data_IF_696842822176
#
_entry.id   IF_696842822176
#
_cell.length_a   1.000
_cell.length_b   1.000
_cell.length_c   1.000
_cell.angle_alpha   90.00
_cell.angle_beta   90.00
_cell.angle_gamma   90.00
#
_symmetry.space_group_name_H-M   'P 1'
#
loop_
_entity.id
_entity.type
_entity.pdbx_description
1 polymer ?
#
# COMPACT_ATOMS: atom_id res chain seq x y z
N UNK A 1 -12.62 6.89 -4.92
CA UNK A 1 -13.26 8.31 -4.66
C UNK A 1 -12.51 8.95 -3.09
N UNK A 2 -12.84 7.91 -2.10
CA UNK A 2 -12.89 8.01 -0.80
C UNK A 2 -11.83 7.44 0.24
N UNK A 3 -10.94 7.02 -0.01
CA UNK A 3 -9.18 6.76 0.20
C UNK A 3 -9.01 6.68 1.37
N UNK A 4 -9.16 6.37 2.21
CA UNK A 4 -9.04 6.92 3.81
C UNK A 4 -10.61 8.00 4.71
N UNK A 5 -11.43 8.07 3.77
CA UNK A 5 -12.41 8.75 4.59
C UNK A 5 -13.07 7.60 5.67
N UNK A 6 -14.05 8.65 6.21
CA UNK A 6 -14.15 7.55 7.47
C UNK A 6 -13.65 7.55 9.10
N UNK A 7 -15.04 7.08 10.32
CA UNK A 7 -13.92 7.17 11.57
C UNK A 7 -12.89 5.71 11.33
N UNK A 8 -12.51 5.54 13.04
CA UNK A 8 -11.39 4.88 13.05
C UNK A 8 -11.61 3.23 12.85
N UNK A 9 -13.18 3.25 13.15
CA UNK A 9 -13.03 1.68 13.23
C UNK A 9 -13.59 1.31 11.98
N UNK A 10 -14.30 2.47 10.81
CA UNK A 10 -14.20 2.17 9.50
C UNK A 10 -13.28 1.50 8.79
N UNK A 11 -12.20 2.43 9.30
CA UNK A 11 -10.66 2.34 8.80
C UNK A 11 -10.24 0.92 8.95
N UNK A 12 -10.48 0.22 10.41
CA UNK A 12 -10.25 -1.02 10.98
C UNK A 12 -10.66 -1.73 10.01
N UNK A 13 -12.19 -1.54 9.91
CA UNK A 13 -12.88 -2.89 9.10
C UNK A 13 -12.21 -2.91 7.47
N UNK A 14 -12.16 -1.84 7.02
CA UNK A 14 -11.66 -1.76 5.48
C UNK A 14 -10.39 -2.74 5.46
N UNK A 15 -9.12 -2.28 6.46
CA UNK A 15 -7.98 -3.00 6.72
C UNK A 15 -8.19 -4.64 6.72
N UNK A 16 -9.31 -5.37 7.82
CA UNK A 16 -9.22 -6.63 7.60
C UNK A 16 -9.88 -7.05 6.73
N UNK A 17 -10.85 -6.56 6.19
CA UNK A 17 -11.84 -7.21 4.66
C UNK A 17 -10.65 -7.00 3.45
N UNK A 18 -9.48 -6.51 3.97
CA UNK A 18 -8.39 -6.33 3.02
C UNK A 18 -7.61 -7.65 3.44
N UNK A 19 -7.14 -7.76 4.11
CA UNK A 19 -6.20 -8.48 4.90
C UNK A 19 -6.97 -9.84 4.73
N UNK A 20 -7.98 -10.81 5.08
CA UNK A 20 -9.06 -11.42 4.54
C UNK A 20 -8.77 -12.09 3.04
N UNK A 21 -9.55 -10.53 2.43
CA UNK A 21 -8.91 -10.92 1.15
C UNK A 21 -7.51 -11.29 0.35
N UNK A 22 -6.23 -10.95 0.74
CA UNK A 22 -5.21 -11.09 0.49
C UNK A 22 -4.68 -12.67 0.70
N UNK A 23 -5.26 -12.85 1.74
CA UNK A 23 -5.13 -14.65 2.73
C UNK A 23 -6.01 -15.32 1.76
N UNK A 24 -7.00 -15.41 1.52
CA UNK A 24 -8.05 -15.92 0.46
C UNK A 24 -7.14 -16.41 -1.27
N UNK A 25 -6.68 -15.12 -1.07
CA UNK A 25 -6.15 -15.21 -2.61
C UNK A 25 -4.79 -16.04 -2.57
N UNK A 26 -4.21 -15.90 -1.32
CA UNK A 26 -2.70 -15.87 -1.30
C UNK A 26 -3.03 -17.79 -1.45
N UNK A 27 -3.60 -18.37 -0.70
CA UNK A 27 -4.30 -19.87 -0.23
C UNK A 27 -4.49 -20.21 -1.59
N UNK A 28 -5.51 -19.70 -2.22
CA UNK A 28 -5.89 -20.16 -3.78
C UNK A 28 -4.52 -19.83 -4.88
N UNK A 29 -3.69 -19.33 -4.62
CA UNK A 29 -2.83 -18.86 -5.86
C UNK A 29 -2.87 -17.93 -6.79
N UNK A 30 -4.21 -17.52 -6.57
CA UNK A 30 -5.12 -17.00 -7.60
C UNK A 30 -4.91 -15.16 -7.85
N UNK A 31 -5.11 -14.35 -9.11
CA UNK A 31 -4.90 -12.93 -8.91
C UNK A 31 -6.35 -12.42 -8.07
N UNK A 32 -6.65 -11.26 -8.19
CA UNK A 32 -7.72 -10.49 -7.65
C UNK A 32 -8.61 -10.16 -8.91
N UNK A 33 -9.98 -10.70 -8.68
CA UNK A 33 -11.05 -10.07 -9.39
C UNK A 33 -11.11 -8.29 -9.32
N UNK A 34 -11.95 -7.68 -10.40
CA UNK A 34 -12.27 -6.13 -10.11
C UNK A 34 -12.46 -6.19 -8.85
N UNK A 35 -13.55 -6.83 -8.27
CA UNK A 35 -14.42 -6.80 -6.80
C UNK A 35 -13.47 -6.60 -5.61
N UNK A 36 -12.22 -7.96 -5.88
CA UNK A 36 -11.27 -7.97 -4.90
C UNK A 36 -10.48 -6.79 -4.63
N UNK A 37 -9.99 -6.49 -6.23
CA UNK A 37 -9.15 -5.35 -6.34
C UNK A 37 -9.94 -3.87 -5.69
N UNK A 38 -10.88 -3.74 -5.73
CA UNK A 38 -12.06 -2.54 -4.92
C UNK A 38 -11.53 -2.81 -3.62
N UNK A 39 -11.57 -3.75 -3.13
CA UNK A 39 -11.45 -4.42 -1.13
C UNK A 39 -10.03 -4.14 -0.83
N UNK A 40 -9.48 -4.46 -1.62
CA UNK A 40 -7.60 -4.77 -1.59
C UNK A 40 -7.27 -3.12 -1.42
N UNK A 41 -7.94 -2.42 -2.40
CA UNK A 41 -7.88 -0.99 -2.65
C UNK A 41 -8.03 0.28 -1.72
N UNK A 42 -8.78 -0.50 -0.77
CA UNK A 42 -9.56 0.64 0.26
C UNK A 42 -8.66 0.10 2.18
N UNK A 43 -7.61 -0.91 1.36
CA UNK A 43 -6.38 -0.85 2.86
C UNK A 43 -5.85 0.28 2.90
N UNK A 44 -6.00 0.94 4.21
CA UNK A 44 -5.31 2.18 4.33
C UNK A 44 -4.03 2.36 5.44
N UNK A 45 -3.41 1.58 5.95
CA UNK A 45 -2.57 0.84 7.09
C UNK A 45 -2.77 1.40 8.53
N UNK A 46 -2.36 1.20 9.01
CA UNK A 46 -2.16 1.26 10.40
C UNK A 46 -1.82 2.57 11.24
N UNK A 47 -1.38 3.58 10.51
CA UNK A 47 -1.41 5.05 10.60
C UNK A 47 -2.43 5.58 11.53
N UNK A 48 -2.71 6.21 12.78
CA UNK A 48 -3.63 6.96 13.57
C UNK A 48 -4.49 5.91 14.01
N UNK A 49 -4.16 4.29 13.94
CA UNK A 49 -5.08 3.03 14.76
C UNK A 49 -4.29 2.85 15.90
N UNK A 50 -3.39 3.20 16.92
CA UNK A 50 -3.11 2.68 17.96
C UNK A 50 -3.95 1.73 18.48
N UNK A 51 -4.92 2.49 18.90
CA UNK A 51 -6.30 1.66 19.40
C UNK A 51 -6.01 -0.08 19.07
N UNK A 52 -5.99 -0.56 18.34
CA UNK A 52 -6.54 -1.46 17.92
C UNK A 52 -5.37 -2.27 18.05
N UNK A 53 -3.78 -1.94 18.82
CA UNK A 53 -3.30 -2.44 19.00
C UNK A 53 -3.36 -2.69 20.49
N UNK A 54 -3.89 -2.12 21.17
CA UNK A 54 -4.41 -1.84 22.71
C UNK A 54 -5.31 -2.78 23.39
N UNK A 55 -4.77 -3.92 24.03
CA UNK A 55 -5.41 -4.87 24.49
C UNK A 55 -5.61 -4.47 25.50
N UNK A 56 -6.07 -3.75 26.67
CA UNK A 56 -6.52 -3.11 27.80
C UNK A 56 -7.58 -1.90 27.36
N UNK A 57 -7.95 -1.57 26.11
CA UNK A 57 -8.75 -0.71 25.44
C UNK A 57 -9.93 -1.41 25.63
N UNK A 58 -10.96 -1.16 26.76
CA UNK A 58 -12.15 -2.17 26.18
C UNK A 58 -13.21 -1.79 25.12
N UNK A 59 -12.90 -0.58 24.98
CA UNK A 59 -13.58 0.25 23.36
C UNK A 59 -13.06 -0.95 21.90
N UNK A 60 -12.53 -1.61 21.97
CA UNK A 60 -11.41 -1.86 20.74
C UNK A 60 -10.89 -3.05 21.55
N UNK A 61 -11.90 -4.12 22.20
CA UNK A 61 -11.13 -5.41 22.32
C UNK A 61 -11.68 -6.52 21.40
N UNK A 62 -12.42 -6.10 21.06
CA UNK A 62 -13.12 -7.00 19.99
C UNK A 62 -11.78 -6.84 18.88
N UNK A 63 -11.56 -6.00 18.17
CA UNK A 63 -10.85 -5.66 16.84
C UNK A 63 -9.36 -6.07 17.29
N UNK A 64 -8.55 -5.70 18.75
CA UNK A 64 -7.78 -6.38 19.13
C UNK A 64 -7.77 -7.90 19.16
N UNK A 65 -8.48 -8.37 19.35
CA UNK A 65 -8.36 -10.28 19.16
C UNK A 65 -8.77 -10.08 18.00
N UNK A 66 -9.64 -9.85 16.96
CA UNK A 66 -9.40 -9.96 15.61
C UNK A 66 -8.59 -10.04 14.95
N UNK A 67 -7.41 -8.69 14.98
CA UNK A 67 -6.45 -8.29 14.48
C UNK A 67 -5.11 -9.66 14.64
N UNK A 68 -5.05 -10.03 16.06
CA UNK A 68 -4.32 -11.06 16.96
C UNK A 68 -4.29 -12.48 16.09
N UNK A 69 -5.49 -12.69 16.28
CA UNK A 69 -6.07 -13.90 15.35
C UNK A 69 -6.16 -13.68 13.98
N UNK A 70 -5.69 -12.82 13.11
CA UNK A 70 -5.77 -12.82 11.65
C UNK A 70 -3.98 -12.71 11.35
N UNK A 71 -3.70 -12.21 12.16
CA UNK A 71 -2.24 -12.01 11.54
C UNK A 71 -1.03 -12.87 12.31
N UNK A 72 0.29 -13.34 12.03
CA UNK A 72 1.21 -13.46 12.27
C UNK A 72 2.08 -12.86 13.42
N UNK A 73 2.90 -13.21 13.85
CA UNK A 73 3.24 -12.04 15.05
C UNK A 73 4.61 -11.45 14.38
N UNK A 74 5.21 -11.86 13.31
CA UNK A 74 5.60 -10.97 12.42
C UNK A 74 4.93 -9.76 11.44
N UNK A 75 3.78 -10.32 11.13
CA UNK A 75 2.98 -9.43 10.64
C UNK A 75 2.30 -8.48 11.53
N UNK A 76 2.17 -9.50 12.91
CA UNK A 76 1.26 -8.01 14.14
C UNK A 76 2.86 -7.23 14.61
N UNK A 77 3.58 -7.73 14.19
CA UNK A 77 4.61 -6.41 15.00
C UNK A 77 5.08 -5.71 13.94
N UNK A 78 5.12 -5.88 13.00
CA UNK A 78 5.17 -4.93 11.59
C UNK A 78 4.02 -4.28 11.97
N UNK A 79 2.81 -4.33 11.74
CA UNK A 79 1.49 -3.29 11.09
C UNK A 79 1.58 -2.48 13.01
N UNK A 80 1.79 -3.05 14.21
CA UNK A 80 1.30 -2.46 15.16
C UNK A 80 3.26 -0.96 15.13
N UNK A 81 4.34 -1.54 14.62
CA UNK A 81 5.31 -0.08 14.17
C UNK A 81 5.43 0.39 13.00
N UNK A 82 4.25 0.14 11.98
CA UNK A 82 3.21 1.20 11.25
C UNK A 82 2.68 2.30 12.25
N UNK A 83 1.70 2.10 13.04
CA UNK A 83 0.55 2.97 13.68
C UNK A 83 1.41 4.80 13.54
N UNK A 84 2.82 4.79 13.93
CA UNK A 84 3.00 6.23 13.67
C UNK A 84 3.64 6.80 12.67
N UNK A 85 3.65 5.96 12.03
CA UNK A 85 4.55 6.61 10.43
C UNK A 85 4.06 5.92 8.96
N UNK A 86 2.57 5.22 8.85
CA UNK A 86 1.58 4.88 7.85
C UNK A 86 0.66 6.49 7.44
N UNK A 87 1.36 7.04 6.50
CA UNK A 87 0.85 8.00 6.10
C UNK A 87 0.71 7.84 4.13
N UNK A 88 -0.87 7.75 3.94
CA UNK A 88 -0.82 8.37 2.11
C UNK A 88 -0.95 9.45 1.56
N UNK A 89 -0.73 9.21 0.48
CA UNK A 89 -0.34 11.21 -0.28
C UNK A 89 -1.89 10.70 -0.69
N UNK A 90 -2.32 12.41 -0.44
CA UNK A 90 -3.38 12.54 -1.07
C UNK A 90 -3.75 12.26 -2.97
N UNK A 91 -4.86 12.15 -3.38
CA UNK A 91 -4.65 11.86 -4.87
C UNK A 91 -4.65 13.28 -5.44
N UNK A 92 -4.98 14.24 -5.05
CA UNK A 92 -4.79 15.50 -6.09
C UNK A 92 -3.17 15.95 -5.53
N UNK A 93 -2.75 15.65 -4.50
CA UNK A 93 -1.14 15.82 -4.82
C UNK A 93 0.06 14.75 -5.88
N UNK A 94 -1.01 13.29 -5.59
CA UNK A 94 -0.19 12.90 -7.05
C UNK A 94 -0.43 13.31 -8.15
N UNK A 95 -1.38 13.75 -8.42
CA UNK A 95 -1.60 14.25 -9.74
C UNK A 95 -1.05 15.25 -10.17
N UNK A 96 -1.18 16.15 -9.13
CA UNK A 96 -0.36 17.38 -9.39
C UNK A 96 1.55 17.55 -9.48
N UNK A 97 2.22 16.15 -8.89
CA UNK A 97 3.45 15.67 -8.62
C UNK A 97 3.30 15.47 -10.43
N UNK A 98 2.52 14.02 -11.18
CA UNK A 98 2.50 13.91 -12.19
C UNK A 98 2.29 14.47 -13.38
N UNK A 99 1.31 16.09 -13.01
CA UNK A 99 1.56 16.82 -13.89
C UNK A 99 2.97 17.80 -14.23
N UNK A 100 3.32 17.57 -12.91
CA UNK A 100 4.71 18.70 -12.86
C UNK A 100 5.68 17.53 -13.63
N UNK A 101 6.04 16.37 -13.47
CA UNK A 101 6.82 15.51 -13.88
C UNK A 101 6.72 15.42 -15.71
N UNK A 102 5.29 15.44 -16.31
CA UNK A 102 4.98 15.78 -17.71
C UNK A 102 5.51 16.69 -17.78
N UNK A 103 5.31 17.72 -17.54
CA UNK A 103 5.54 19.41 -17.82
C UNK A 103 7.25 19.31 -18.16
N UNK A 104 7.85 18.60 -17.45
CA UNK A 104 9.41 18.20 -17.92
C UNK A 104 9.61 17.28 -18.62
N UNK A 105 8.47 17.12 -19.57
CA UNK A 105 8.54 15.70 -20.94
C UNK A 105 9.07 14.79 -20.38
N UNK A 106 8.97 13.79 -19.55
CA UNK A 106 8.67 12.53 -19.05
C UNK A 106 7.51 11.82 -19.74
N UNK A 107 7.47 10.93 -20.50
CA UNK A 107 6.13 10.45 -21.43
C UNK A 107 6.24 8.65 -20.55
N UNK A 108 7.30 7.84 -20.79
CA UNK A 108 7.45 6.15 -20.66
C UNK A 108 8.66 6.13 -20.11
N UNK A 109 8.90 5.29 -19.54
CA UNK A 109 10.31 4.69 -19.18
C UNK A 109 9.83 3.85 -17.23
N UNK A 110 11.12 3.35 -16.93
CA UNK A 110 11.02 2.85 -15.60
C UNK A 110 10.87 3.62 -14.71
N UNK A 111 9.36 3.46 -13.88
CA UNK A 111 9.47 4.33 -12.89
C UNK A 111 9.60 3.68 -11.67
N UNK A 112 10.09 3.76 -10.98
CA UNK A 112 10.07 4.02 -8.91
C UNK A 112 9.72 4.06 -8.46
N UNK A 113 8.69 3.81 -7.72
CA UNK A 113 7.76 3.94 -5.96
C UNK A 113 9.12 3.22 -4.76
N UNK A 114 9.59 4.19 -4.24
CA UNK A 114 10.62 3.40 -3.39
C UNK A 114 10.21 3.02 -2.12
N UNK A 115 9.26 3.19 -1.85
CA UNK A 115 7.86 3.48 -0.37
C UNK A 115 6.87 3.73 -0.73
N UNK A 116 6.54 2.43 -1.76
CA UNK A 116 4.90 2.66 -2.15
C UNK A 116 3.76 2.48 -1.65
N UNK A 117 3.65 2.30 -0.16
CA UNK A 117 2.58 1.51 0.30
C UNK A 117 1.57 0.56 -0.38
N UNK A 118 0.36 0.64 -0.85
CA UNK A 118 -0.84 -0.11 -1.71
C UNK A 118 -0.26 0.27 -3.18
N UNK A 119 0.51 1.18 -3.60
CA UNK A 119 0.58 1.94 -4.66
C UNK A 119 -0.44 2.70 -4.98
N UNK A 120 -0.74 3.61 -4.62
CA UNK A 120 -1.38 4.92 -4.93
C UNK A 120 -1.37 5.71 -6.16
N UNK A 121 0.50 5.49 -6.28
CA UNK A 121 1.31 6.59 -7.29
C UNK A 121 1.02 5.59 -8.72
N UNK A 122 0.87 4.33 -8.76
CA UNK A 122 0.53 3.57 -9.64
C UNK A 122 -1.00 3.39 -9.99
N UNK A 123 -1.50 3.65 -9.39
CA UNK A 123 -3.08 3.39 -9.44
C UNK A 123 -3.58 5.01 -9.61
N UNK A 124 -2.76 5.94 -10.03
CA UNK A 124 -3.15 7.47 -10.55
C UNK A 124 -2.11 7.89 -11.26
N UNK A 125 -1.05 6.57 -12.22
CA UNK A 125 -0.52 6.73 -13.22
C UNK A 125 -1.65 7.43 -14.56
N UNK A 126 -0.80 8.65 -15.10
CA UNK A 126 -1.91 9.26 -15.93
C UNK A 126 -1.47 8.29 -17.12
N UNK A 127 -2.58 8.66 -18.64
CA UNK A 127 -2.97 7.46 -19.52
C UNK A 127 -1.56 7.95 -20.10
N UNK A 128 -1.22 9.29 -20.43
CA UNK A 128 -0.01 9.75 -20.80
C UNK A 128 1.65 8.81 -20.84
N UNK A 129 1.88 7.90 -19.56
CA UNK A 129 2.33 7.13 -19.28
C UNK A 129 1.88 5.79 -18.69
N UNK A 130 0.92 5.20 -19.19
CA UNK A 130 0.50 4.24 -19.01
C UNK A 130 1.52 3.09 -19.56
N UNK A 131 2.59 3.01 -20.67
CA UNK A 131 3.30 2.06 -21.65
C UNK A 131 4.73 2.41 -20.61
N UNK A 132 4.44 3.15 -19.58
CA UNK A 132 5.86 2.67 -18.43
C UNK A 132 5.87 1.01 -17.74
N UNK A 133 7.14 0.89 -17.42
CA UNK A 133 7.19 -0.31 -16.56
C UNK A 133 7.42 0.10 -15.14
N UNK A 134 6.73 -0.35 -14.26
CA UNK A 134 6.84 -0.38 -12.68
C UNK A 134 7.29 -0.63 -12.17
N UNK A 135 7.93 -0.06 -10.98
CA UNK A 135 8.82 -0.68 -9.78
C UNK A 135 8.45 -0.24 -8.69
N UNK A 136 7.72 -1.18 -7.37
CA UNK A 136 7.99 -1.21 -6.44
C UNK A 136 8.53 -1.57 -5.46
N UNK A 137 8.61 -0.72 -4.19
CA UNK A 137 9.63 -1.54 -3.25
C UNK A 137 8.30 -1.12 -1.86
N UNK A 138 8.21 -2.30 -0.73
CA UNK A 138 7.38 -2.04 0.16
C UNK A 138 7.85 -2.96 1.06
N UNK A 139 8.79 -2.04 2.30
CA UNK A 139 8.80 -2.67 3.35
C UNK A 139 7.80 -3.81 4.44
N UNK A 140 6.83 -2.89 4.63
CA UNK A 140 5.79 -3.34 5.16
C UNK A 140 5.10 -4.51 4.41
N UNK A 141 4.78 -6.02 4.41
CA UNK A 141 4.66 -7.26 4.25
C UNK A 141 3.38 -7.30 3.78
N UNK A 142 2.45 -7.30 4.61
CA UNK A 142 1.05 -7.19 3.84
C UNK A 142 1.04 -6.18 3.24
N UNK A 143 0.91 -4.70 3.33
CA UNK A 143 1.10 -3.67 2.27
C UNK A 143 1.33 -3.80 1.06
N UNK A 144 2.87 -4.24 1.07
CA UNK A 144 3.61 -5.20 -0.25
C UNK A 144 2.86 -6.10 -0.79
N UNK A 145 2.45 -6.78 -0.40
CA UNK A 145 1.34 -8.14 -0.93
C UNK A 145 0.26 -7.86 -1.22
N UNK A 146 -0.54 -6.56 -0.65
CA UNK A 146 -1.60 -6.60 -1.05
C UNK A 146 -1.46 -5.14 -2.62
N UNK A 147 -0.14 -4.70 -2.53
CA UNK A 147 -0.02 -3.81 -4.19
C UNK A 147 0.55 -5.02 -5.55
N UNK A 148 0.96 -6.54 -4.76
CA UNK A 148 1.12 -7.29 -6.10
C UNK A 148 0.47 -7.75 -6.29
N UNK A 149 -1.07 -8.09 -5.43
CA UNK A 149 -2.29 -8.13 -5.88
C UNK A 149 -3.24 -7.09 -6.74
N UNK A 150 -3.07 -6.11 -6.51
CA UNK A 150 -3.37 -4.77 -7.25
C UNK A 150 -2.92 -4.59 -8.80
N UNK A 151 -1.60 -5.00 -8.26
CA UNK A 151 -0.78 -4.70 -9.66
C UNK A 151 0.01 -5.76 -10.27
N UNK A 152 -1.04 -6.72 -10.99
CA UNK A 152 0.19 -8.06 -11.46
C UNK A 152 1.13 -7.80 -12.14
N UNK A 153 0.96 -6.71 -13.02
CA UNK A 153 2.34 -6.39 -13.44
C UNK A 153 3.69 -5.49 -13.58
N UNK A 154 3.59 -5.17 -12.58
CA UNK A 154 4.58 -4.20 -11.80
C UNK A 154 5.66 -5.44 -10.92
N UNK A 155 6.89 -4.79 -10.91
CA UNK A 155 7.93 -5.70 -10.52
C UNK A 155 8.27 -5.08 -8.88
N UNK A 156 6.92 -5.72 -8.19
CA UNK A 156 7.05 -5.15 -6.47
C UNK A 156 7.85 -6.18 -6.11
N UNK A 157 8.66 -5.32 -5.06
CA UNK A 157 9.72 -6.11 -3.57
C UNK A 157 9.22 -5.93 -2.40
N UNK A 158 8.64 -7.13 -1.97
CA UNK A 158 8.36 -6.42 -0.42
C UNK A 158 10.26 -6.77 0.27
N UNK A 159 10.55 -6.05 0.65
CA UNK A 159 11.83 -5.70 1.32
C UNK A 159 11.85 -4.61 1.41
N UNK A 160 13.21 -4.10 2.41
CA UNK A 160 13.50 -2.52 3.04
C UNK A 160 14.26 -1.97 1.48
N UNK A 161 14.26 -0.82 0.85
CA UNK A 161 14.50 0.15 0.14
C UNK A 161 16.56 -0.44 0.11
N UNK A 162 16.80 -0.31 1.26
CA UNK A 162 18.38 -0.71 0.95
C UNK A 162 18.69 -1.89 0.04
N UNK A 163 17.96 -2.92 0.01
CA UNK A 163 18.04 -3.92 -0.71
C UNK A 163 18.11 -4.01 -2.33
N UNK A 164 17.41 -2.80 -2.55
CA UNK A 164 17.19 -2.33 -4.23
C UNK A 164 19.28 -1.95 -4.72
N UNK A 165 19.72 -2.77 -5.93
CA UNK A 165 20.99 -2.60 -6.10
C UNK A 165 21.06 -2.48 -7.91
N UNK A 166 20.15 -1.67 -8.08
CA UNK A 166 19.71 -1.69 -9.76
C UNK A 166 20.35 -0.10 -9.57
N UNK A 167 21.28 0.16 -10.75
CA UNK A 167 22.08 1.21 -10.93
C UNK A 167 21.43 1.75 -12.16
N UNK A 168 21.22 3.42 -12.20
CA UNK A 168 21.16 3.73 -13.72
C UNK A 168 20.40 3.04 -14.80
N UNK A 169 18.94 2.71 -13.75
CA UNK A 169 17.88 1.76 -14.42
C UNK A 169 16.32 2.02 -14.35
N UNK A 170 16.53 3.24 -13.40
CA UNK A 170 14.85 4.28 -13.80
C UNK A 170 15.21 5.03 -14.10
N UNK A 171 14.14 5.86 -14.56
CA UNK A 171 14.15 6.97 -15.67
C UNK A 171 13.02 8.05 -14.45
N UNK A 172 12.63 7.94 -13.90
CA UNK A 172 11.57 8.27 -12.59
C UNK A 172 11.62 7.67 -11.56
N UNK A 173 11.91 8.26 -10.58
CA UNK A 173 11.62 8.14 -9.15
C UNK A 173 10.64 9.06 -8.30
N UNK A 174 9.48 8.37 -8.12
CA UNK A 174 8.21 9.05 -7.54
C UNK A 174 7.58 9.03 -6.18
N UNK A 175 7.48 9.49 -4.99
CA UNK A 175 6.71 8.61 -3.99
C UNK A 175 6.87 9.82 -2.85
N UNK A 176 6.57 9.33 -1.67
CA UNK A 176 6.59 10.33 -0.11
C UNK A 176 7.37 9.11 0.44
N UNK A 177 8.20 8.73 0.41
CA UNK A 177 9.27 8.66 1.70
C UNK A 177 9.30 8.83 2.83
N UNK A 178 8.95 8.09 4.40
CA UNK A 178 9.68 7.85 5.42
C UNK A 178 10.44 8.79 5.78
N UNK A 179 10.38 10.00 6.54
CA UNK A 179 11.77 10.45 6.89
C UNK A 179 12.65 9.63 7.70
#
# INVERSE_FOLDING_TARGET
EALGEGGAKTKFRMNMDAIYTLKILENQNCNATPEEQETLSKYVGWGGLPEAFDEENTSWIREFKELNAALTDDEYTAARGSTLNAHYTSPVVIKAIYEAVGNMGFKTGNILEPAMGVGNFFGLLPESMKDSRLYGVELDSITGRIAQKLYPKADITVAGFETTDRRDFFDLAVGNVPF
#
